data_IF_007396789903
#
_entry.id   IF_007396789903
#
_cell.length_a   1.000
_cell.length_b   1.000
_cell.length_c   1.000
_cell.angle_alpha   90.00
_cell.angle_beta   90.00
_cell.angle_gamma   90.00
#
_symmetry.space_group_name_H-M   'P 1'
#
loop_
_entity.id
_entity.type
_entity.pdbx_description
1 polymer ?
#
# COMPACT_ATOMS: atom_id res chain seq x y z
N UNK A 1 -1.82 -12.81 26.01
CA UNK A 1 -2.07 -12.00 27.80
C UNK A 1 -3.23 -11.23 27.12
N UNK A 2 -4.72 -11.08 28.69
CA UNK A 2 -5.63 -10.55 28.09
C UNK A 2 -5.20 -9.10 27.58
N UNK A 3 -5.81 -8.66 26.74
CA UNK A 3 -5.58 -7.22 25.99
C UNK A 3 -6.90 -6.38 26.86
N UNK A 4 -6.52 -4.79 27.19
CA UNK A 4 -6.64 -3.63 27.92
C UNK A 4 -8.14 -3.65 26.76
N UNK A 5 -9.41 -3.50 27.76
CA UNK A 5 -10.67 -3.15 27.21
C UNK A 5 -10.72 -1.56 26.63
N UNK A 6 -11.24 -1.55 25.06
CA UNK A 6 -11.04 -0.19 24.51
C UNK A 6 -9.45 -0.33 23.64
N UNK A 7 -8.36 -0.96 23.52
CA UNK A 7 -7.47 -1.06 22.68
C UNK A 7 -7.73 -2.13 21.46
N UNK A 8 -8.07 -1.27 19.92
CA UNK A 8 -8.26 -1.71 19.02
C UNK A 8 -6.86 -2.35 18.32
N UNK A 9 -6.77 -3.76 17.65
CA UNK A 9 -5.40 -4.26 17.01
C UNK A 9 -5.53 -4.21 15.68
N UNK A 10 -4.80 -3.90 14.94
CA UNK A 10 -4.07 -3.69 13.30
C UNK A 10 -3.67 -4.98 12.94
N UNK A 11 -4.12 -5.84 11.87
CA UNK A 11 -2.89 -6.60 11.69
C UNK A 11 -1.94 -6.15 10.48
N UNK A 12 -0.77 -6.45 10.83
CA UNK A 12 0.46 -6.52 9.68
C UNK A 12 1.22 -7.84 8.79
N UNK A 13 1.65 -7.68 7.67
CA UNK A 13 2.54 -8.74 7.25
C UNK A 13 3.93 -8.61 7.71
N UNK A 14 3.87 -7.57 8.48
CA UNK A 14 5.47 -8.39 9.43
C UNK A 14 6.19 -7.07 9.68
N UNK A 15 7.10 -6.81 10.65
CA UNK A 15 7.50 -6.08 11.05
C UNK A 15 8.21 -5.41 9.91
N UNK A 16 8.27 -3.97 9.81
CA UNK A 16 8.56 -2.96 8.09
C UNK A 16 8.06 -3.36 7.39
N UNK A 17 6.75 -4.00 7.03
CA UNK A 17 5.85 -4.14 5.99
C UNK A 17 5.61 -2.90 5.90
N UNK A 18 4.75 -2.67 3.83
CA UNK A 18 4.44 -1.82 3.57
C UNK A 18 2.92 -1.19 5.07
N UNK A 19 2.42 -2.55 5.38
CA UNK A 19 0.69 -2.36 6.09
C UNK A 19 1.69 -2.31 8.01
N UNK A 20 2.66 -2.13 8.03
CA UNK A 20 3.19 -2.16 9.49
C UNK A 20 3.46 -0.68 9.26
N UNK A 21 4.52 0.04 8.40
CA UNK A 21 4.28 1.57 8.59
C UNK A 21 3.08 2.41 7.77
N UNK A 22 1.90 1.47 7.31
CA UNK A 22 0.69 2.44 6.94
C UNK A 22 0.28 2.24 8.45
N UNK A 23 0.35 1.19 9.30
CA UNK A 23 -1.00 1.47 10.29
C UNK A 23 0.16 2.12 11.71
N UNK A 24 1.01 2.44 11.65
CA UNK A 24 2.02 3.55 12.31
C UNK A 24 1.63 5.22 11.58
N UNK A 25 1.63 5.49 10.39
CA UNK A 25 1.20 6.38 10.32
C UNK A 25 -0.07 6.49 10.81
N UNK A 26 -1.39 5.89 10.45
CA UNK A 26 -2.71 5.86 10.54
C UNK A 26 -2.71 6.21 12.58
N UNK A 27 -2.16 5.69 13.03
CA UNK A 27 -1.76 6.04 14.33
C UNK A 27 -1.73 7.38 15.13
N UNK A 28 -0.34 7.21 14.25
CA UNK A 28 -0.11 8.52 14.17
C UNK A 28 -0.69 9.88 14.09
N UNK A 29 -1.64 9.67 12.74
CA UNK A 29 -2.37 10.95 12.16
C UNK A 29 -3.09 11.00 12.77
N UNK A 30 -4.40 9.77 12.81
CA UNK A 30 -5.03 10.12 14.15
C UNK A 30 -5.43 10.02 15.40
N UNK A 31 -4.55 10.11 16.05
CA UNK A 31 -3.86 10.21 17.55
C UNK A 31 -5.00 9.25 18.10
N UNK A 32 -4.83 7.86 17.91
CA UNK A 32 -4.98 6.20 18.36
C UNK A 32 -4.07 5.34 18.53
N UNK A 33 -4.03 4.68 19.58
CA UNK A 33 -3.11 3.92 20.12
C UNK A 33 -4.08 2.75 19.67
N UNK A 34 -3.43 2.10 18.76
CA UNK A 34 -4.35 0.56 18.27
C UNK A 34 -2.56 -0.25 18.44
N UNK A 35 -2.64 -1.32 18.74
CA UNK A 35 -1.89 -2.55 19.16
C UNK A 35 -1.31 -3.41 17.70
N UNK A 36 -0.48 -3.36 17.48
CA UNK A 36 0.02 -3.85 16.28
C UNK A 36 0.20 -5.44 16.54
N UNK A 37 -0.34 -6.28 15.56
CA UNK A 37 -0.22 -7.88 15.67
C UNK A 37 0.43 -8.19 14.05
N UNK A 38 1.63 -8.61 14.05
CA UNK A 38 2.80 -8.81 13.34
C UNK A 38 2.20 -10.21 12.70
N UNK A 39 1.81 -10.84 11.40
CA UNK A 39 1.54 -12.14 10.56
C UNK A 39 2.87 -12.21 10.01
N UNK A 40 3.25 -13.24 9.55
CA UNK A 40 4.16 -13.44 8.46
C UNK A 40 3.75 -13.44 6.95
N UNK A 41 3.65 -12.60 6.69
CA UNK A 41 3.49 -11.81 5.14
C UNK A 41 1.69 -11.12 4.83
N UNK A 42 1.31 -11.39 4.05
CA UNK A 42 0.34 -10.68 3.59
C UNK A 42 -1.25 -11.39 3.30
N UNK A 43 -0.87 -12.98 3.71
CA UNK A 43 -1.46 -14.04 2.83
C UNK A 43 -2.26 -14.52 4.91
N UNK A 44 -1.57 -14.51 5.77
CA UNK A 44 -1.63 -14.61 7.35
C UNK A 44 -2.64 -13.65 7.52
N UNK A 45 -2.09 -12.36 7.41
CA UNK A 45 -2.73 -11.06 7.75
C UNK A 45 -4.09 -11.16 7.35
N UNK A 46 -4.42 -11.43 5.81
CA UNK A 46 -5.46 -11.06 5.36
C UNK A 46 -6.68 -12.14 6.05
N UNK A 47 -6.18 -13.82 6.71
CA UNK A 47 -6.71 -14.31 6.62
C UNK A 47 -7.36 -14.18 8.38
N UNK A 48 -6.33 -13.74 8.98
CA UNK A 48 -6.50 -12.94 10.54
C UNK A 48 -7.72 -12.10 10.47
N UNK A 49 -7.63 -11.04 9.75
CA UNK A 49 -9.02 -10.16 9.41
C UNK A 49 -10.24 -10.81 9.11
N UNK A 50 -10.11 -11.69 7.99
CA UNK A 50 -11.13 -12.41 7.87
C UNK A 50 -11.59 -13.05 8.77
N UNK A 51 -10.87 -13.54 9.40
CA UNK A 51 -11.51 -14.81 10.54
C UNK A 51 -12.07 -14.12 12.25
N UNK A 52 -12.03 -12.43 12.29
CA UNK A 52 -11.62 -11.30 12.91
C UNK A 52 -10.71 -11.74 14.27
N UNK A 53 -10.05 -12.37 14.27
CA UNK A 53 -8.90 -12.49 15.03
C UNK A 53 -7.77 -11.12 15.60
N UNK A 54 -8.62 -10.17 13.92
CA UNK A 54 -7.60 -8.83 14.46
C UNK A 54 -8.52 -8.09 13.13
N UNK A 55 -9.14 -6.89 14.39
CA UNK A 55 -10.64 -6.47 13.31
C UNK A 55 -10.10 -5.46 12.18
N UNK A 56 -8.73 -4.86 12.04
CA UNK A 56 -8.72 -3.33 11.13
C UNK A 56 -7.10 -4.28 10.48
N UNK A 57 -7.36 -3.61 9.43
CA UNK A 57 -5.75 -3.81 8.45
C UNK A 57 -5.65 -2.34 7.52
N UNK A 58 -4.85 -2.21 7.26
CA UNK A 58 -3.92 -0.97 6.46
C UNK A 58 -2.95 -1.76 5.77
N UNK A 59 -3.79 -2.41 4.30
CA UNK A 59 -2.70 -3.08 3.26
C UNK A 59 -2.98 -3.03 1.99
N UNK A 60 -2.42 -3.35 1.35
CA UNK A 60 -2.36 -3.38 -0.37
C UNK A 60 -3.64 -4.07 -0.86
N UNK A 61 -4.02 -3.46 -1.84
CA UNK A 61 -5.43 -3.88 -2.14
C UNK A 61 -5.15 -4.92 -2.55
N UNK A 62 -4.52 -5.44 -3.70
CA UNK A 62 -4.05 -6.61 -4.20
C UNK A 62 -3.95 -7.89 -3.37
N UNK A 63 -3.74 -7.69 -2.06
CA UNK A 63 -3.63 -8.66 -1.09
C UNK A 63 -4.70 -9.30 -0.44
N UNK A 64 -5.79 -8.25 -0.56
CA UNK A 64 -7.28 -8.16 0.31
C UNK A 64 -8.31 -8.36 -0.86
N UNK A 65 -8.32 -8.18 -1.56
CA UNK A 65 -9.44 -7.77 -3.03
C UNK A 65 -9.80 -9.20 -3.07
N UNK A 66 -9.15 -10.70 -2.98
CA UNK A 66 -9.92 -12.09 -2.68
C UNK A 66 -10.77 -12.12 -1.79
N UNK A 67 -10.42 -11.70 -0.37
CA UNK A 67 -11.08 -11.58 0.75
C UNK A 67 -12.12 -10.46 0.60
N UNK A 68 -11.80 -9.09 -0.18
CA UNK A 68 -13.56 -8.34 -0.18
C UNK A 68 -14.32 -8.92 -1.16
N UNK A 69 -14.04 -9.40 -2.10
CA UNK A 69 -14.95 -9.95 -2.98
C UNK A 69 -15.90 -11.08 -2.43
N UNK A 70 -15.19 -11.92 -1.86
CA UNK A 70 -15.83 -12.76 -0.30
C UNK A 70 -16.73 -12.21 0.40
N UNK A 71 -16.55 -10.80 0.81
CA UNK A 71 -17.61 -10.08 1.73
C UNK A 71 -16.90 -10.13 3.33
N UNK A 72 -15.55 -10.91 2.84
CA UNK A 72 -15.30 -11.42 4.59
C UNK A 72 -14.09 -10.14 5.10
N UNK A 73 -13.78 -9.26 4.30
CA UNK A 73 -13.51 -8.06 4.68
C UNK A 73 -14.04 -6.97 4.20
N UNK A 74 -14.35 -6.25 4.52
CA UNK A 74 -15.02 -5.18 4.75
C UNK A 74 -13.67 -3.89 4.20
N UNK A 75 -14.11 -3.40 2.91
CA UNK A 75 -13.51 -1.91 2.68
C UNK A 75 -13.81 -1.01 2.78
N UNK A 76 -13.06 0.15 4.00
CA UNK A 76 -13.80 0.88 4.60
C UNK A 76 -13.39 2.72 3.92
N UNK A 77 -12.08 2.54 3.63
CA UNK A 77 -11.38 3.62 2.83
C UNK A 77 -10.29 3.38 1.96
N UNK A 78 -9.84 4.19 1.11
CA UNK A 78 -8.58 3.82 -0.03
C UNK A 78 -7.59 4.83 0.84
N UNK A 79 -6.45 4.30 0.64
CA UNK A 79 -4.65 5.11 0.86
C UNK A 79 -4.34 5.79 -0.14
N UNK A 80 -4.89 6.18 -1.03
CA UNK A 80 -4.50 7.19 -2.46
C UNK A 80 -5.49 8.40 -1.48
N UNK A 81 -4.90 9.28 -1.88
CA UNK A 81 -5.44 10.75 -1.79
C UNK A 81 -6.27 11.35 -2.66
N UNK A 82 -6.86 10.60 -4.34
CA UNK A 82 -7.62 10.49 -4.93
C UNK A 82 -8.47 9.11 -4.52
N UNK A 83 -9.83 9.19 -4.90
CA UNK A 83 -10.82 7.81 -5.10
C UNK A 83 -10.33 6.68 -6.38
N UNK A 84 -10.04 5.57 -5.31
CA UNK A 84 -9.55 4.51 -6.23
C UNK A 84 -9.91 3.95 -7.49
N UNK A 85 -9.82 4.21 -8.66
CA UNK A 85 -10.79 3.90 -9.82
C UNK A 85 -11.43 2.66 -9.85
N UNK A 86 -10.99 1.61 -8.85
CA UNK A 86 -11.32 -0.08 -9.37
C UNK A 86 -12.63 -0.23 -8.00
N UNK A 87 -12.89 0.72 -6.99
CA UNK A 87 -13.22 1.21 -5.72
C UNK A 87 -14.14 2.84 -5.62
N UNK A 88 -14.59 2.84 -7.02
CA UNK A 88 -15.15 4.84 -7.00
C UNK A 88 -15.69 5.40 -5.68
N UNK A 89 -17.00 4.34 -5.61
CA UNK A 89 -17.22 4.52 -4.11
C UNK A 89 -16.88 4.76 -2.63
N UNK A 90 -15.68 4.38 -2.91
CA UNK A 90 -15.32 4.07 -1.15
C UNK A 90 -14.63 5.32 -1.13
N UNK A 91 -14.38 5.65 -0.08
CA UNK A 91 -13.70 7.10 0.14
C UNK A 91 -12.53 7.01 0.67
N UNK A 92 -11.67 8.23 0.42
CA UNK A 92 -10.32 8.36 0.96
C UNK A 92 -10.46 8.09 2.07
N UNK A 93 -8.97 7.80 2.94
CA UNK A 93 -8.94 8.52 4.45
C UNK A 93 -8.53 10.21 4.51
N UNK A 94 -8.11 10.61 3.15
CA UNK A 94 -7.94 12.21 2.90
C UNK A 94 -9.37 12.81 3.51
N UNK A 95 -10.30 11.82 2.64
CA UNK A 95 -11.56 13.26 2.57
C UNK A 95 -12.27 12.21 4.19
N UNK A 96 -11.72 11.32 4.67
CA UNK A 96 -12.48 10.71 5.92
C UNK A 96 -11.94 11.31 7.26
N UNK A 97 -11.41 12.65 7.20
CA UNK A 97 -10.79 12.99 8.30
C UNK A 97 -9.18 13.09 8.62
N UNK A 98 -8.66 12.38 7.63
CA UNK A 98 -7.02 12.76 7.97
C UNK A 98 -6.65 13.47 6.53
N UNK A 99 -6.62 14.31 6.69
CA UNK A 99 -5.93 15.14 5.44
C UNK A 99 -4.69 15.28 5.44
N UNK A 100 -4.13 14.91 4.37
CA UNK A 100 -2.88 14.15 3.77
C UNK A 100 -2.65 13.04 3.87
N UNK A 101 -3.38 12.42 4.31
CA UNK A 101 -2.67 10.64 4.87
C UNK A 101 -2.50 10.13 2.95
N UNK A 102 -1.96 9.74 3.14
CA UNK A 102 -1.67 8.74 1.84
C UNK A 102 -0.53 7.33 2.12
N UNK A 103 -0.65 6.59 1.95
CA UNK A 103 0.30 5.25 1.87
C UNK A 103 -0.02 4.41 0.11
N UNK A 104 0.52 4.43 -0.61
CA UNK A 104 0.24 4.13 -2.03
C UNK A 104 1.54 2.94 -2.21
N UNK A 105 1.15 1.69 -2.37
CA UNK A 105 2.52 0.91 -2.21
C UNK A 105 2.26 0.30 -3.86
N UNK A 106 3.52 0.29 -4.57
CA UNK A 106 3.96 0.98 -5.81
C UNK A 106 4.80 -0.29 -6.15
N UNK A 107 5.26 -0.71 -7.52
CA UNK A 107 5.81 -1.89 -7.91
C UNK A 107 6.85 -1.06 -9.51
N UNK A 108 8.52 -0.87 -9.61
CA UNK A 108 8.92 -0.19 -10.21
C UNK A 108 9.46 -1.02 -10.92
N UNK A 109 10.21 -1.04 -12.32
CA UNK A 109 10.91 -1.60 -13.47
C UNK A 109 12.80 -0.71 -12.79
N UNK A 110 13.03 -1.68 -12.45
CA UNK A 110 15.07 -1.07 -12.33
C UNK A 110 15.42 -1.88 -13.34
N UNK A 111 16.45 -0.92 -13.68
CA UNK A 111 18.05 -1.28 -14.34
C UNK A 111 18.85 -1.33 -13.83
N UNK A 112 20.42 -2.06 -14.07
CA UNK A 112 21.52 -2.19 -13.24
C UNK A 112 21.76 -0.32 -13.19
N UNK A 113 22.97 -0.12 -12.36
CA UNK A 113 23.37 1.66 -12.19
C UNK A 113 24.39 1.16 -13.45
N UNK A 114 23.92 2.84 -14.09
CA UNK A 114 25.16 2.38 -15.40
C UNK A 114 24.27 2.33 -16.76
N UNK A 115 23.11 1.33 -16.53
CA UNK A 115 22.30 1.31 -17.96
C UNK A 115 22.60 1.83 -19.12
N UNK A 116 23.08 1.30 -20.22
CA UNK A 116 23.02 2.40 -21.12
C UNK A 116 21.99 3.33 -21.78
N UNK A 117 22.01 4.49 -22.10
CA UNK A 117 20.97 5.43 -22.54
C UNK A 117 19.88 4.88 -23.65
N UNK A 118 20.71 4.19 -24.20
CA UNK A 118 19.93 3.14 -25.94
C UNK A 118 19.07 2.42 -25.38
N UNK A 119 19.35 1.47 -24.15
CA UNK A 119 18.58 0.22 -23.50
C UNK A 119 17.41 1.05 -23.15
N UNK A 120 17.28 2.22 -22.27
CA UNK A 120 15.95 3.28 -21.59
C UNK A 120 15.45 3.47 -22.99
N UNK A 121 15.75 4.35 -23.83
CA UNK A 121 15.06 4.84 -24.87
C UNK A 121 14.34 3.71 -25.98
N UNK A 122 14.68 2.88 -26.01
CA UNK A 122 14.09 1.30 -26.26
C UNK A 122 13.02 0.91 -25.36
N UNK A 123 13.08 0.80 -23.93
CA UNK A 123 12.28 0.21 -23.20
C UNK A 123 11.28 1.15 -22.50
N UNK A 124 11.00 2.39 -22.81
CA UNK A 124 10.30 3.37 -22.22
C UNK A 124 8.68 3.42 -23.65
N UNK A 125 9.13 3.29 -24.92
CA UNK A 125 8.33 2.82 -25.78
C UNK A 125 7.84 1.97 -25.86
N UNK A 126 8.82 0.74 -25.34
CA UNK A 126 8.08 -0.59 -25.54
C UNK A 126 6.70 -0.50 -24.28
N UNK A 127 7.34 -0.14 -23.11
CA UNK A 127 6.15 -0.54 -21.85
C UNK A 127 5.13 0.46 -22.23
N UNK A 128 5.47 1.80 -23.36
CA UNK A 128 3.66 2.56 -23.17
C UNK A 128 2.82 1.39 -24.01
N UNK A 129 3.62 0.79 -25.02
CA UNK A 129 2.63 -0.10 -25.89
C UNK A 129 1.99 -1.01 -25.45
N UNK A 130 2.90 -2.07 -24.73
CA UNK A 130 2.21 -2.19 -23.39
C UNK A 130 1.41 -2.37 -22.45
N UNK A 131 1.28 -0.93 -22.10
CA UNK A 131 0.57 -0.43 -21.07
C UNK A 131 -0.83 0.45 -21.85
N UNK A 132 -0.27 0.55 -23.34
CA UNK A 132 -1.94 0.65 -23.94
C UNK A 132 -2.53 -0.21 -24.31
N UNK A 133 -2.41 -2.19 -24.37
CA UNK A 133 -3.22 -3.10 -23.95
C UNK A 133 -3.96 -3.47 -23.14
N UNK A 134 -5.31 -3.30 -23.80
CA UNK A 134 -6.87 -3.88 -22.98
C UNK A 134 -6.51 -4.78 -22.03
N UNK A 135 -6.01 -5.93 -22.63
CA UNK A 135 -5.60 -6.72 -21.51
C UNK A 135 -5.25 -6.98 -20.55
N UNK A 136 -3.80 -5.83 -20.97
CA UNK A 136 -2.96 -5.81 -19.11
C UNK A 136 -3.56 -4.66 -18.37
N UNK A 137 -4.45 -3.82 -18.80
CA UNK A 137 -5.01 -3.11 -17.89
C UNK A 137 -6.25 -3.15 -17.63
N UNK A 138 -6.88 -4.78 -18.14
CA UNK A 138 -7.62 -5.38 -17.14
C UNK A 138 -7.60 -5.79 -16.48
N UNK A 139 -6.33 -6.86 -16.49
CA UNK A 139 -5.66 -7.93 -15.38
C UNK A 139 -4.53 -6.97 -14.33
N UNK A 140 -4.03 -5.73 -14.80
CA UNK A 140 -4.04 -4.25 -13.61
C UNK A 140 -5.41 -4.14 -12.91
N UNK A 141 -5.97 -4.01 -13.48
CA UNK A 141 -7.51 -3.38 -12.54
C UNK A 141 -8.27 -4.63 -11.64
N UNK A 142 -8.16 -6.02 -12.02
CA UNK A 142 -9.21 -6.90 -12.11
C UNK A 142 -7.70 -7.43 -10.54
N UNK A 143 -7.01 -7.01 -10.25
CA UNK A 143 -6.22 -7.11 -8.56
C UNK A 143 -6.06 -5.98 -8.05
N UNK A 144 -6.94 -5.10 -8.56
CA UNK A 144 -7.20 -3.75 -8.09
C UNK A 144 -5.36 -2.84 -8.39
N UNK A 145 -5.29 -2.73 -9.08
CA UNK A 145 -3.71 -1.86 -9.41
C UNK A 145 -4.13 -0.92 -10.46
N UNK A 146 -3.08 0.19 -10.23
CA UNK A 146 -3.21 0.73 -11.67
C UNK A 146 -2.08 1.00 -12.42
N UNK A 147 -2.16 0.97 -13.73
CA UNK A 147 -0.74 0.62 -14.28
C UNK A 147 -0.11 2.09 -15.06
N UNK A 148 1.12 2.73 -14.25
CA UNK A 148 1.72 3.69 -14.63
C UNK A 148 2.58 3.69 -15.28
N UNK A 149 2.88 4.58 -17.00
CA UNK A 149 4.09 4.47 -17.62
C UNK A 149 4.82 6.22 -17.00
N UNK A 150 5.65 6.01 -16.30
CA UNK A 150 6.49 7.81 -16.09
C UNK A 150 7.67 7.60 -16.96
N UNK A 151 8.22 9.01 -16.76
CA UNK A 151 9.53 9.01 -17.45
C UNK A 151 10.80 8.40 -16.19
N UNK A 152 11.60 7.78 -16.63
CA UNK A 152 12.75 7.90 -15.51
C UNK A 152 13.30 8.54 -14.45
N UNK A 153 13.37 10.03 -14.74
CA UNK A 153 13.38 10.60 -13.78
C UNK A 153 12.24 11.06 -12.90
N UNK A 154 11.38 10.94 -13.41
CA UNK A 154 10.16 10.85 -12.49
C UNK A 154 9.63 9.78 -11.12
N UNK A 155 10.07 8.32 -11.71
CA UNK A 155 10.39 7.74 -10.66
C UNK A 155 11.30 7.58 -9.85
N UNK A 156 12.22 7.91 -10.29
CA UNK A 156 13.72 8.39 -9.48
C UNK A 156 13.60 9.62 -8.19
N UNK A 157 12.51 10.47 -8.93
CA UNK A 157 11.84 11.46 -7.56
C UNK A 157 11.45 10.67 -6.66
N UNK A 158 10.22 9.98 -7.15
CA UNK A 158 9.48 9.28 -6.30
C UNK A 158 10.05 8.64 -5.13
N UNK A 159 11.31 7.84 -5.84
CA UNK A 159 12.16 7.18 -5.19
C UNK A 159 12.52 8.07 -3.84
N UNK A 160 13.11 8.94 -4.54
CA UNK A 160 13.79 9.80 -2.96
C UNK A 160 12.73 10.70 -2.23
N UNK A 161 11.66 10.65 -2.73
CA UNK A 161 10.38 11.84 -1.77
C UNK A 161 10.09 10.17 -0.89
N UNK A 162 10.14 9.19 -1.40
CA UNK A 162 9.34 7.79 -0.60
C UNK A 162 10.21 7.38 0.76
N UNK A 163 11.68 7.42 0.10
CA UNK A 163 12.82 7.26 1.52
C UNK A 163 12.53 8.24 2.20
N UNK A 164 12.63 9.87 1.55
CA UNK A 164 12.83 10.37 2.88
C UNK A 164 11.19 10.63 3.58
N UNK A 165 10.37 10.53 2.98
CA UNK A 165 8.90 10.11 4.21
C UNK A 165 8.69 8.87 5.00
N UNK A 166 9.02 8.03 4.42
CA UNK A 166 9.63 6.47 5.41
C UNK A 166 10.34 6.62 6.29
N UNK A 167 11.70 6.73 5.97
CA UNK A 167 12.69 7.43 6.88
C UNK A 167 12.11 8.11 8.18
N UNK A 168 11.66 9.26 8.12
CA UNK A 168 10.81 10.13 8.97
C UNK A 168 9.60 9.43 9.39
N UNK A 169 8.93 8.76 9.13
CA UNK A 169 7.39 7.93 10.00
C UNK A 169 8.28 6.69 10.90
N UNK A 170 9.37 6.23 9.97
CA UNK A 170 10.50 4.91 10.78
C UNK A 170 11.12 5.31 12.23
N UNK A 171 12.04 6.63 12.05
CA UNK A 171 11.81 7.51 13.11
C UNK A 171 11.22 7.53 14.04
N UNK A 172 10.06 8.32 13.99
CA UNK A 172 8.94 8.53 14.58
C UNK A 172 8.30 7.41 15.30
N UNK A 173 8.07 6.45 14.62
CA UNK A 173 7.61 5.50 15.11
C UNK A 173 8.13 4.31 15.87
N UNK A 174 9.65 4.33 16.05
CA UNK A 174 10.69 4.03 16.22
C UNK A 174 10.38 1.91 15.72
N UNK A 175 10.32 2.23 14.30
CA UNK A 175 10.47 1.15 13.24
C UNK A 175 11.61 0.82 13.46
N UNK A 176 11.99 -0.38 13.55
CA UNK A 176 13.38 -1.52 13.16
C UNK A 176 12.95 -2.10 12.26
N UNK A 177 13.99 -2.32 11.14
CA UNK A 177 14.23 -3.89 10.23
C UNK A 177 14.99 -4.72 11.48
N UNK A 178 14.43 -5.47 11.52
CA UNK A 178 14.92 -7.20 12.36
C UNK A 178 16.60 -7.25 11.59
#
# INVERSE_FOLDING_TARGET
RARPPGSVNYASAGPGSSSHFSGELFKAMAGLDLTHIPYRGAAQMGQAVASGDAPVVIGNLVNLQGFIARGEIRLMAVTSLERWPATPDVPTLHDSGLPGFETLAWNGLFGPAGLAPSITARLLPALRRIAALAEVQERIAAIGGQLVVSEPAALAARVREDITKWRRLAAQANIRAE
#
